data_IF_494497848910
#
_entry.id   IF_494497848910
#
_cell.length_a   1.000
_cell.length_b   1.000
_cell.length_c   1.000
_cell.angle_alpha   90.00
_cell.angle_beta   90.00
_cell.angle_gamma   90.00
#
_symmetry.space_group_name_H-M   'P 1'
#
loop_
_entity.id
_entity.type
_entity.pdbx_description
1 polymer ?
#
# COMPACT_ATOMS: atom_id res chain seq x y z
N UNK A 1 -13.38 -3.20 26.83
CA UNK A 1 -11.65 -3.26 27.19
C UNK A 1 -11.08 -3.96 26.17
N UNK A 2 -11.73 -4.83 25.64
CA UNK A 2 -11.06 -5.65 24.45
C UNK A 2 -10.12 -4.92 23.50
N UNK A 3 -10.96 -3.86 22.60
CA UNK A 3 -10.91 -3.03 21.48
C UNK A 3 -9.47 -1.95 21.62
N UNK A 4 -9.80 -1.87 23.00
CA UNK A 4 -8.43 -0.86 23.52
C UNK A 4 -7.30 -2.07 23.57
N UNK A 5 -7.32 -3.01 23.91
CA UNK A 5 -6.42 -4.06 24.46
C UNK A 5 -5.49 -4.24 22.78
N UNK A 6 -6.31 -4.21 21.97
CA UNK A 6 -6.32 -4.77 20.39
C UNK A 6 -5.57 -3.81 20.05
N UNK A 7 -5.82 -2.75 19.56
CA UNK A 7 -5.18 -1.17 19.37
C UNK A 7 -3.31 -0.94 20.38
N UNK A 8 -3.60 -1.43 21.62
CA UNK A 8 -2.57 -1.63 22.18
C UNK A 8 -1.56 -2.60 21.58
N UNK A 9 -2.03 -3.59 21.72
CA UNK A 9 -0.95 -4.92 21.28
C UNK A 9 -0.81 -4.44 19.58
N UNK A 10 -1.38 -4.21 19.33
CA UNK A 10 -0.68 -3.86 17.33
C UNK A 10 0.46 -2.74 17.88
N UNK A 11 0.67 -1.83 18.41
CA UNK A 11 1.58 -0.50 18.72
C UNK A 11 2.50 -1.17 19.23
N UNK A 12 2.21 -2.13 20.25
CA UNK A 12 3.76 -2.70 20.63
C UNK A 12 4.35 -3.55 19.88
N UNK A 13 3.73 -4.11 18.92
CA UNK A 13 4.32 -4.85 17.70
C UNK A 13 3.79 -6.66 18.00
N UNK A 14 2.93 -6.66 18.89
CA UNK A 14 2.27 -7.66 18.67
C UNK A 14 0.70 -7.89 17.41
N UNK A 15 0.85 -9.19 17.71
CA UNK A 15 -0.62 -9.81 16.51
C UNK A 15 -1.57 -10.09 16.89
N UNK A 16 -2.83 -9.68 16.64
CA UNK A 16 -4.19 -10.36 17.29
C UNK A 16 -4.47 -10.81 16.65
N UNK A 17 -4.94 -11.27 15.35
CA UNK A 17 -4.91 -12.44 14.93
C UNK A 17 -4.34 -12.58 13.46
N UNK A 18 -4.54 -13.65 12.90
CA UNK A 18 -4.08 -14.14 11.38
C UNK A 18 -4.82 -14.67 10.71
N UNK A 19 -4.90 -14.83 9.53
CA UNK A 19 -5.61 -15.45 8.53
C UNK A 19 -5.51 -16.93 8.65
N UNK A 20 -6.49 -18.08 9.06
CA UNK A 20 -6.02 -19.46 9.05
C UNK A 20 -5.21 -19.63 7.39
N UNK A 21 -4.34 -20.43 7.22
CA UNK A 21 -3.71 -21.14 6.37
C UNK A 21 -4.70 -22.07 5.52
N UNK A 22 -4.89 -21.81 3.98
CA UNK A 22 -5.77 -22.79 3.40
C UNK A 22 -4.57 -22.87 2.20
N UNK A 23 -5.47 -23.61 1.00
CA UNK A 23 -4.63 -23.22 -0.41
C UNK A 23 -4.43 -21.98 -1.13
N UNK A 24 -6.15 -21.64 -1.32
CA UNK A 24 -6.39 -20.70 -1.92
C UNK A 24 -5.00 -19.67 -1.58
N UNK A 25 -5.52 -19.56 -0.12
CA UNK A 25 -4.71 -17.94 0.81
C UNK A 25 -3.29 -18.27 0.91
N UNK A 26 -2.43 -19.61 0.65
CA UNK A 26 -1.10 -19.25 0.44
C UNK A 26 -0.81 -19.25 -0.65
N UNK A 27 -1.29 -19.41 -1.80
CA UNK A 27 -1.50 -19.48 -3.46
C UNK A 27 -1.48 -17.89 -3.54
N UNK A 28 -1.92 -17.27 -2.66
CA UNK A 28 -2.20 -15.90 -3.49
C UNK A 28 -1.13 -15.21 -2.10
N UNK A 29 -1.26 -15.28 -0.98
CA UNK A 29 -0.38 -14.45 0.09
C UNK A 29 0.95 -15.26 0.54
N UNK A 30 0.99 -16.16 1.41
CA UNK A 30 1.80 -16.61 1.91
C UNK A 30 3.05 -16.95 1.24
N UNK A 31 2.60 -18.27 0.25
CA UNK A 31 3.84 -18.99 -0.17
C UNK A 31 4.22 -17.78 -1.42
N UNK A 32 3.58 -17.04 -1.92
CA UNK A 32 3.75 -15.91 -3.04
C UNK A 32 4.18 -14.76 -2.60
N UNK A 33 4.53 -14.66 -1.13
CA UNK A 33 5.49 -13.76 -0.51
C UNK A 33 4.77 -12.01 -1.11
N UNK A 34 3.59 -12.18 -0.96
CA UNK A 34 2.66 -10.85 -1.51
C UNK A 34 2.77 -9.61 -0.36
N UNK A 35 3.25 -8.50 -0.96
CA UNK A 35 3.06 -7.26 -0.93
C UNK A 35 2.08 -6.61 -1.10
N UNK A 36 0.97 -6.75 0.07
CA UNK A 36 0.16 -6.09 -0.13
C UNK A 36 -0.39 -4.43 0.26
N UNK A 37 -0.49 -3.50 -0.24
CA UNK A 37 -0.10 -2.20 -0.13
C UNK A 37 -1.58 -1.36 -0.61
N UNK A 38 -2.04 -0.63 0.77
CA UNK A 38 -3.08 0.19 1.12
C UNK A 38 -2.63 1.41 0.55
N UNK A 39 -3.62 2.16 -0.51
CA UNK A 39 -3.04 4.07 -0.72
C UNK A 39 -4.80 4.66 -1.02
N UNK A 40 -4.18 5.76 -0.18
CA UNK A 40 -5.66 6.77 -0.04
C UNK A 40 -5.55 8.27 0.00
N UNK A 41 -6.20 8.80 -0.45
CA UNK A 41 -5.76 10.67 0.06
C UNK A 41 -6.77 11.18 0.52
N UNK A 42 -6.66 11.68 1.56
CA UNK A 42 -7.50 12.32 1.99
C UNK A 42 -7.77 14.04 2.03
N UNK A 43 -9.25 14.74 1.73
CA UNK A 43 -8.96 16.04 1.47
C UNK A 43 -9.92 16.41 2.92
N UNK A 44 -9.45 17.92 2.90
CA UNK A 44 -10.20 18.78 4.16
C UNK A 44 -11.45 19.22 3.75
N UNK A 45 -12.23 19.46 4.57
CA UNK A 45 -13.46 19.69 4.37
C UNK A 45 -14.14 20.83 3.13
N UNK A 46 -15.02 20.34 2.00
CA UNK A 46 -15.20 21.20 0.95
C UNK A 46 -15.15 22.73 1.60
N UNK A 47 -15.43 23.49 2.57
CA UNK A 47 -15.32 24.53 2.69
C UNK A 47 -13.94 25.05 2.54
N UNK A 48 -12.47 24.07 3.29
CA UNK A 48 -12.07 24.55 3.58
C UNK A 48 -10.35 24.27 2.02
N UNK A 49 -11.01 25.05 0.79
CA UNK A 49 -10.45 24.56 0.02
C UNK A 49 -9.09 24.56 0.02
N UNK A 50 -7.84 25.92 0.42
CA UNK A 50 -7.17 26.04 0.75
C UNK A 50 -6.38 25.23 1.52
N UNK A 51 -6.56 24.51 2.08
CA UNK A 51 -5.78 23.62 2.84
C UNK A 51 -5.43 21.94 2.09
N UNK A 52 -4.27 21.50 2.54
CA UNK A 52 -3.57 20.51 1.92
C UNK A 52 -4.14 19.20 2.50
N UNK A 53 -3.75 18.55 0.97
CA UNK A 53 -4.67 16.95 1.00
C UNK A 53 -3.02 16.22 1.38
N UNK A 54 -3.50 15.20 2.13
CA UNK A 54 -2.88 14.06 2.65
C UNK A 54 -3.24 12.87 2.10
N UNK A 55 -1.80 12.51 1.44
CA UNK A 55 -1.61 10.91 0.65
C UNK A 55 -0.67 10.27 1.52
N UNK A 56 -1.33 8.83 1.57
CA UNK A 56 -0.66 8.04 2.38
C UNK A 56 -0.46 6.56 1.74
N UNK A 57 0.82 5.72 1.61
CA UNK A 57 1.02 4.14 1.20
C UNK A 57 1.20 3.65 2.51
N UNK A 58 0.32 2.64 2.22
CA UNK A 58 0.73 1.53 3.48
C UNK A 58 1.00 0.13 2.87
N UNK A 59 2.30 -0.44 3.38
CA UNK A 59 1.97 -1.97 3.28
C UNK A 59 2.70 -2.78 4.36
N UNK A 60 2.09 -4.42 4.27
CA UNK A 60 2.78 -5.20 5.29
C UNK A 60 4.16 -5.09 5.02
N UNK A 61 4.49 -5.61 6.38
CA UNK A 61 5.91 -5.70 6.23
C UNK A 61 6.72 -6.98 6.89
N UNK A 62 5.38 -7.95 7.19
CA UNK A 62 5.29 -9.50 7.19
C UNK A 62 4.92 -10.22 6.58
N UNK A 63 5.63 -10.99 6.23
CA UNK A 63 5.02 -12.50 5.14
C UNK A 63 3.62 -12.49 5.43
N UNK A 64 3.10 -12.57 6.75
CA UNK A 64 1.90 -13.03 6.89
C UNK A 64 0.93 -12.10 7.27
N UNK A 65 1.07 -11.03 6.38
CA UNK A 65 0.32 -9.81 6.16
C UNK A 65 -0.66 -9.45 7.62
N UNK A 66 0.11 -9.01 8.79
CA UNK A 66 -0.51 -8.47 10.19
C UNK A 66 0.14 -8.00 10.39
N UNK A 67 1.15 -7.11 9.97
CA UNK A 67 1.59 -5.58 10.80
C UNK A 67 2.30 -4.99 8.91
N UNK A 68 1.33 -3.33 9.16
CA UNK A 68 1.22 -2.56 8.30
C UNK A 68 2.38 -1.31 8.65
N UNK A 69 2.96 -0.50 7.56
CA UNK A 69 3.90 0.26 8.62
C UNK A 69 3.63 1.61 6.66
N UNK A 70 3.50 2.70 7.26
CA UNK A 70 3.08 3.68 6.42
C UNK A 70 4.06 5.16 6.35
N UNK A 71 3.93 5.19 4.86
CA UNK A 71 4.56 6.61 4.93
C UNK A 71 3.40 7.37 4.27
N UNK A 72 3.70 8.61 5.19
CA UNK A 72 2.36 9.79 4.96
C UNK A 72 3.61 11.17 4.04
N UNK A 73 2.42 12.09 3.18
CA UNK A 73 2.95 13.19 2.39
C UNK A 73 1.74 14.25 2.16
N UNK A 74 2.23 15.19 2.90
CA UNK A 74 0.99 16.21 2.43
C UNK A 74 1.13 16.82 0.63
N UNK A 75 0.34 17.29 0.17
CA UNK A 75 -0.28 17.28 -0.84
C UNK A 75 -0.19 18.53 -1.41
N UNK A 76 -1.05 19.34 -2.67
CA UNK A 76 -1.46 20.47 -2.81
C UNK A 76 -3.24 19.89 -2.86
N UNK A 77 -3.83 21.38 -2.33
CA UNK A 77 -5.25 21.12 -2.27
C UNK A 77 -6.02 20.58 -3.42
N UNK A 78 -6.50 18.97 -3.31
CA UNK A 78 -7.57 18.59 -3.97
C UNK A 78 -6.93 17.59 -5.38
N UNK A 79 -5.61 17.87 -4.99
CA UNK A 79 -4.64 16.65 -5.62
C UNK A 79 -5.65 15.41 -5.52
N UNK A 80 -5.56 14.44 -6.34
CA UNK A 80 -6.19 13.23 -6.04
C UNK A 80 -4.79 12.27 -6.69
N UNK A 81 -3.45 12.57 -7.83
CA UNK A 81 -2.38 12.11 -7.93
C UNK A 81 -1.47 12.40 -7.10
N UNK A 82 -0.73 11.42 -5.99
CA UNK A 82 0.15 11.14 -5.41
C UNK A 82 1.30 11.33 -5.46
N UNK A 83 1.47 12.86 -4.60
CA UNK A 83 3.08 13.46 -4.70
C UNK A 83 3.57 12.21 -3.91
N UNK A 84 4.99 11.79 -4.95
CA UNK A 84 5.59 11.38 -4.13
C UNK A 84 5.25 9.35 -4.13
N UNK A 85 4.68 9.05 -5.30
CA UNK A 85 3.90 7.95 -4.77
C UNK A 85 5.02 6.78 -5.25
N UNK A 86 5.90 6.96 -5.98
CA UNK A 86 6.86 5.86 -6.03
C UNK A 86 7.99 5.87 -5.00
N UNK A 87 8.28 7.05 -4.59
CA UNK A 87 9.23 7.28 -3.51
C UNK A 87 8.31 6.23 -2.25
N UNK A 88 7.42 6.84 -1.70
CA UNK A 88 6.83 5.68 -0.89
C UNK A 88 6.12 4.37 -0.89
N UNK A 89 5.49 4.16 -2.18
CA UNK A 89 6.29 2.71 -2.63
C UNK A 89 7.38 1.96 -2.73
N UNK A 90 8.09 2.66 -3.32
CA UNK A 90 9.91 1.96 -2.96
C UNK A 90 10.21 1.78 -1.53
N UNK A 91 9.75 2.65 -0.25
CA UNK A 91 10.21 2.38 0.85
C UNK A 91 9.66 1.19 1.35
N UNK A 92 8.34 0.84 1.07
CA UNK A 92 7.28 -0.19 1.24
C UNK A 92 8.11 -1.57 0.63
N UNK A 93 8.29 -1.44 -0.41
CA UNK A 93 9.45 -2.42 -1.50
C UNK A 93 10.56 -3.13 -0.22
N UNK A 94 11.55 -2.10 -0.10
CA UNK A 94 12.38 -2.45 0.84
C UNK A 94 12.26 -2.64 1.73
N UNK A 95 11.76 -2.16 2.40
CA UNK A 95 11.12 -2.26 3.98
C UNK A 95 10.71 -3.58 4.15
N UNK A 96 9.70 -4.72 2.87
CA UNK A 96 9.64 -6.00 3.08
C UNK A 96 10.71 -6.88 2.63
N UNK A 97 11.52 -6.41 2.09
CA UNK A 97 12.63 -7.19 1.74
C UNK A 97 13.82 -7.70 2.51
N UNK A 98 14.11 -6.25 3.45
CA UNK A 98 14.77 -5.82 4.62
C UNK A 98 14.22 -6.97 5.86
N UNK A 99 13.01 -7.23 5.81
CA UNK A 99 11.98 -8.03 7.09
C UNK A 99 12.45 -9.11 6.32
N UNK A 100 12.09 -9.46 5.16
CA UNK A 100 11.66 -11.35 4.52
C UNK A 100 12.69 -11.73 3.93
N UNK A 101 14.00 -11.24 3.82
CA UNK A 101 15.22 -11.29 3.25
C UNK A 101 15.37 -11.54 1.35
N UNK A 102 13.69 -11.45 0.81
CA UNK A 102 13.66 -12.14 -0.65
C UNK A 102 12.45 -10.97 -1.46
N UNK A 103 12.83 -10.17 -2.22
CA UNK A 103 11.61 -9.45 -3.10
C UNK A 103 10.01 -10.46 -3.20
N UNK A 104 9.33 -9.69 -2.99
CA UNK A 104 7.64 -10.03 -2.90
C UNK A 104 7.28 -10.45 -4.55
N UNK A 105 6.83 -11.76 -4.69
CA UNK A 105 6.51 -12.28 -6.15
C UNK A 105 5.18 -11.33 -6.85
N UNK A 106 4.29 -11.14 -5.67
CA UNK A 106 3.00 -11.02 -6.13
C UNK A 106 2.85 -9.12 -5.46
N UNK A 107 2.86 -8.12 -6.07
CA UNK A 107 2.47 -6.89 -5.62
C UNK A 107 1.00 -6.62 -5.53
N UNK A 108 -0.21 -6.48 -4.19
CA UNK A 108 -1.48 -5.99 -4.46
C UNK A 108 -1.49 -4.76 -4.31
N UNK A 109 -1.99 -3.74 -4.89
CA UNK A 109 -2.17 -2.42 -4.65
C UNK A 109 -3.63 -2.26 -4.93
N UNK A 110 -4.34 -1.46 -3.29
CA UNK A 110 -5.59 -1.24 -3.30
C UNK A 110 -5.77 0.48 -3.42
N UNK A 111 -6.70 0.75 -4.25
CA UNK A 111 -6.24 2.51 -4.28
C UNK A 111 -8.02 2.77 -4.08
N UNK A 112 -8.10 3.38 -3.02
CA UNK A 112 -9.19 3.92 -2.41
C UNK A 112 -9.70 5.61 -2.68
N UNK A 113 -10.90 5.71 -2.60
CA UNK A 113 -11.07 7.33 -3.15
C UNK A 113 -11.41 8.04 -4.85
N UNK A 114 -11.07 6.93 -5.40
CA UNK A 114 -11.12 7.35 -6.98
C UNK A 114 -12.00 7.56 -7.85
N UNK A 115 -12.93 8.37 -8.05
CA UNK A 115 -14.07 8.26 -8.63
C UNK A 115 -14.04 7.93 -10.19
N UNK A 116 -15.26 7.27 -11.03
CA UNK A 116 -15.02 6.60 -12.36
C UNK A 116 -14.35 7.76 -12.89
N UNK A 117 -14.25 8.79 -12.99
CA UNK A 117 -14.25 10.03 -13.66
C UNK A 117 -12.62 10.18 -13.78
N UNK A 118 -11.49 9.84 -12.64
CA UNK A 118 -10.43 9.74 -12.25
C UNK A 118 -10.07 8.20 -12.39
N UNK A 119 -10.77 7.34 -12.54
CA UNK A 119 -9.91 5.95 -13.13
C UNK A 119 -9.21 5.72 -14.29
N UNK A 120 -9.25 6.18 -15.53
CA UNK A 120 -8.82 6.74 -16.48
C UNK A 120 -7.41 7.29 -16.04
N UNK A 121 -7.13 8.18 -15.37
CA UNK A 121 -6.00 8.93 -14.90
C UNK A 121 -4.86 8.16 -14.16
N UNK A 122 -5.31 7.33 -13.42
CA UNK A 122 -4.69 6.41 -12.22
C UNK A 122 -4.23 5.15 -13.15
N UNK A 123 -4.83 4.46 -14.01
CA UNK A 123 -4.41 3.96 -14.91
C UNK A 123 -3.75 3.81 -15.70
N UNK A 124 -3.38 5.28 -16.44
CA UNK A 124 -2.11 5.72 -17.20
C UNK A 124 -0.88 6.67 -16.73
N UNK A 125 -0.81 6.86 -15.47
CA UNK A 125 -0.12 7.69 -14.71
C UNK A 125 0.14 6.39 -13.63
N UNK A 126 -0.26 6.28 -12.99
CA UNK A 126 0.41 5.72 -11.84
C UNK A 126 0.60 4.26 -11.81
N UNK A 127 0.05 3.43 -12.35
CA UNK A 127 -0.06 2.23 -13.04
C UNK A 127 1.45 1.80 -13.89
N UNK A 128 1.63 2.88 -14.97
CA UNK A 128 3.09 2.43 -15.34
C UNK A 128 4.05 2.97 -14.13
N UNK A 129 3.99 4.65 -13.65
CA UNK A 129 4.74 4.55 -13.11
C UNK A 129 5.38 3.21 -12.00
N UNK A 130 4.34 3.00 -11.23
CA UNK A 130 4.95 1.68 -10.62
C UNK A 130 5.34 0.39 -10.95
N UNK A 131 4.80 0.10 -12.33
CA UNK A 131 5.48 -0.60 -12.96
C UNK A 131 6.99 -0.67 -13.58
N UNK A 132 7.37 1.00 -13.52
CA UNK A 132 8.96 1.36 -13.96
C UNK A 132 9.93 1.35 -11.92
N UNK A 133 8.95 1.66 -11.17
CA UNK A 133 9.53 1.24 -10.12
C UNK A 133 9.81 0.04 -9.83
N UNK A 134 9.02 -1.41 -10.16
CA UNK A 134 9.11 -2.15 -10.15
C UNK A 134 10.49 -2.63 -10.99
N UNK A 135 10.40 -2.65 -12.09
CA UNK A 135 11.52 -2.71 -12.91
C UNK A 135 13.12 -1.99 -12.49
N UNK A 136 13.06 -0.96 -12.03
CA UNK A 136 14.42 -0.12 -11.68
C UNK A 136 14.43 -0.84 -10.25
N UNK A 137 13.62 -1.69 -9.27
CA UNK A 137 14.32 -2.30 -8.18
C UNK A 137 14.96 -3.33 -8.86
N UNK A 138 14.55 -4.14 -9.90
CA UNK A 138 15.19 -5.82 -10.31
C UNK A 138 14.92 -6.12 -11.50
N UNK A 139 15.93 -6.45 -12.60
CA UNK A 139 15.89 -6.37 -13.75
C UNK A 139 14.88 -7.59 -14.32
N UNK A 140 13.74 -7.53 -14.90
CA UNK A 140 12.65 -8.42 -15.70
C UNK A 140 11.87 -8.48 -14.45
N UNK A 141 11.70 -7.76 -13.02
CA UNK A 141 10.75 -7.87 -12.03
C UNK A 141 9.76 -7.22 -12.21
N UNK A 142 8.49 -8.08 -12.69
CA UNK A 142 7.16 -7.36 -12.63
C UNK A 142 6.25 -8.63 -11.82
N UNK A 143 6.09 -7.85 -10.26
CA UNK A 143 5.10 -8.63 -9.24
C UNK A 143 4.00 -8.40 -9.75
N UNK A 144 3.33 -6.70 -10.11
CA UNK A 144 2.52 -5.98 -9.87
C UNK A 144 1.29 -6.40 -10.24
N UNK A 145 0.07 -6.28 -9.68
CA UNK A 145 -1.54 -6.31 -9.70
C UNK A 145 -2.06 -5.43 -9.03
N UNK A 146 -2.93 -4.34 -9.53
CA UNK A 146 -3.27 -2.93 -8.98
C UNK A 146 -5.29 -3.26 -8.81
N UNK A 147 -5.43 -2.65 -7.78
CA UNK A 147 -7.21 -2.69 -7.47
C UNK A 147 -7.29 -1.67 -7.35
N UNK A 148 -8.72 -0.83 -7.99
CA UNK A 148 -8.92 0.50 -7.47
C UNK A 148 -10.66 0.54 -7.10
N UNK A 149 -10.60 1.00 -6.06
CA UNK A 149 -12.44 0.65 -5.66
C UNK A 149 -12.96 2.25 -5.58
#
# INVERSE_FOLDING_TARGET
MLNIAMKINMKIGGINTKLQEDEVLDNYLYKNNALVIGVDVVHPSAVETHLPSIASVVGNVDGSVTKFHASVKIQPAKQELITGFIEQFSDRLLEYVDVNGTAPKNIIVYRDGVSEGQFMQVLEEELPALRRACKSFASNYRPLKLSVD
#
